data_IF_781017311073
#
_entry.id   IF_781017311073
#
_cell.length_a   1.000
_cell.length_b   1.000
_cell.length_c   1.000
_cell.angle_alpha   90.00
_cell.angle_beta   90.00
_cell.angle_gamma   90.00
#
_symmetry.space_group_name_H-M   'P 1'
#
loop_
_entity.id
_entity.type
_entity.pdbx_description
1 polymer ?
#
# COMPACT_ATOMS: atom_id res chain seq x y z
N UNK A 1 9.52 -24.72 33.03
CA UNK A 1 8.51 -23.88 31.73
C UNK A 1 7.74 -22.45 32.15
N UNK A 2 7.09 -22.27 33.00
CA UNK A 2 6.35 -21.21 33.24
C UNK A 2 7.54 -19.77 33.92
N UNK A 3 7.98 -20.33 35.32
CA UNK A 3 9.57 -19.35 35.33
C UNK A 3 10.05 -19.21 34.38
N UNK A 4 10.98 -20.24 33.68
CA UNK A 4 11.72 -20.13 32.30
C UNK A 4 11.14 -18.89 31.47
N UNK A 5 9.54 -18.88 31.25
CA UNK A 5 9.13 -18.19 29.96
C UNK A 5 9.26 -16.72 30.53
N UNK A 6 9.16 -16.56 31.89
CA UNK A 6 8.87 -15.23 32.76
C UNK A 6 10.15 -14.38 32.74
N UNK A 7 11.68 -15.48 33.02
CA UNK A 7 12.73 -14.97 32.87
C UNK A 7 13.24 -14.55 31.33
N UNK A 8 12.92 -15.29 30.30
CA UNK A 8 13.19 -15.56 29.10
C UNK A 8 12.48 -13.94 28.28
N UNK A 9 10.92 -13.72 29.03
CA UNK A 9 10.60 -12.52 28.97
C UNK A 9 10.86 -10.97 29.48
N UNK A 10 11.26 -11.26 30.37
CA UNK A 10 12.44 -9.97 31.16
C UNK A 10 13.35 -10.08 30.80
N UNK A 11 14.12 -11.12 30.15
CA UNK A 11 15.76 -10.89 29.33
C UNK A 11 14.96 -10.20 28.03
N UNK A 12 14.19 -10.32 26.76
CA UNK A 12 13.73 -10.03 26.33
C UNK A 12 13.53 -8.41 26.60
N UNK A 13 12.80 -8.10 27.18
CA UNK A 13 12.42 -7.26 27.60
C UNK A 13 13.60 -5.97 28.11
N UNK A 14 14.69 -6.50 28.59
CA UNK A 14 16.04 -5.26 28.56
C UNK A 14 16.30 -5.49 27.09
N UNK A 15 16.85 -6.66 26.41
CA UNK A 15 17.46 -6.17 25.58
C UNK A 15 16.69 -5.24 24.42
N UNK A 16 15.05 -4.95 24.40
CA UNK A 16 14.43 -4.20 24.10
C UNK A 16 14.82 -2.68 24.30
N UNK A 17 15.20 -2.71 25.68
CA UNK A 17 15.93 -1.05 25.98
C UNK A 17 16.87 -0.74 25.83
N UNK A 18 18.26 -1.40 25.09
CA UNK A 18 19.17 -1.05 25.19
C UNK A 18 19.91 -0.93 23.70
N UNK A 19 18.67 -1.33 22.86
CA UNK A 19 18.94 -1.33 21.35
C UNK A 19 18.55 0.17 20.17
N UNK A 20 17.21 -0.06 20.67
CA UNK A 20 16.45 0.54 19.55
C UNK A 20 15.60 1.68 19.75
N UNK A 21 15.18 2.94 20.03
CA UNK A 21 13.96 3.83 20.23
C UNK A 21 14.41 4.42 22.11
N UNK A 22 14.92 4.10 22.56
CA UNK A 22 14.93 4.44 23.84
C UNK A 22 14.82 6.34 23.93
N UNK A 23 15.42 7.02 23.07
CA UNK A 23 15.47 8.31 22.44
C UNK A 23 13.88 8.88 22.59
N UNK A 24 13.06 8.42 21.14
CA UNK A 24 12.63 8.69 21.21
C UNK A 24 11.02 8.28 21.80
N UNK A 25 10.88 6.98 22.41
CA UNK A 25 9.85 6.47 23.76
C UNK A 25 10.46 7.42 24.34
N UNK A 26 11.81 8.15 25.28
CA UNK A 26 11.82 9.30 25.87
C UNK A 26 10.84 10.47 25.68
N UNK A 27 11.28 11.01 24.34
CA UNK A 27 10.38 12.50 23.66
C UNK A 27 9.18 12.05 23.94
N UNK A 28 8.14 10.50 23.44
CA UNK A 28 6.77 11.28 23.38
C UNK A 28 6.41 10.78 25.06
N UNK A 29 6.97 10.36 25.77
CA UNK A 29 6.81 10.01 26.96
C UNK A 29 6.95 11.93 27.61
N UNK A 30 7.92 12.17 27.75
CA UNK A 30 7.84 13.84 28.19
C UNK A 30 6.70 14.58 27.42
N UNK A 31 6.73 14.46 25.85
CA UNK A 31 5.23 15.23 25.05
C UNK A 31 4.02 14.77 25.55
N UNK A 32 4.08 13.59 26.55
CA UNK A 32 2.17 13.94 26.88
C UNK A 32 2.37 14.65 28.29
N UNK A 33 2.93 15.20 29.28
CA UNK A 33 2.48 15.92 30.06
C UNK A 33 3.18 17.13 29.90
N UNK A 34 2.77 18.60 30.32
CA UNK A 34 3.21 19.81 30.12
C UNK A 34 2.84 20.43 31.29
N UNK A 35 4.11 20.92 32.11
CA UNK A 35 4.53 22.14 33.13
C UNK A 35 3.87 23.06 33.29
N UNK A 36 3.19 23.59 34.08
CA UNK A 36 2.36 25.05 34.17
C UNK A 36 2.77 25.42 35.55
N UNK A 37 3.74 26.34 35.65
CA UNK A 37 3.77 26.34 36.89
C UNK A 37 4.57 25.20 37.65
N UNK A 38 4.22 25.06 39.13
CA UNK A 38 4.21 23.96 39.51
C UNK A 38 3.30 22.42 39.19
N UNK A 39 2.28 22.65 38.82
CA UNK A 39 1.57 21.45 38.33
C UNK A 39 1.60 21.02 36.71
N UNK A 40 1.62 19.88 37.29
CA UNK A 40 2.09 18.96 35.79
C UNK A 40 0.61 18.41 35.15
N UNK A 41 0.11 18.88 34.10
CA UNK A 41 -1.24 18.37 33.32
C UNK A 41 -1.21 17.42 31.99
N UNK A 42 -2.02 16.90 31.31
CA UNK A 42 -2.23 16.04 30.13
C UNK A 42 -3.15 16.52 29.66
N UNK A 43 -3.21 16.23 28.26
CA UNK A 43 -4.08 16.56 27.33
C UNK A 43 -5.05 15.46 27.12
N UNK A 44 -6.45 15.66 27.45
CA UNK A 44 -7.13 14.64 27.12
C UNK A 44 -7.51 14.52 25.53
N UNK A 45 -8.49 13.70 24.98
CA UNK A 45 -8.49 13.35 23.51
C UNK A 45 -9.69 14.16 23.28
N UNK A 46 -10.33 15.46 24.22
CA UNK A 46 -11.03 16.53 23.36
C UNK A 46 -10.17 17.60 23.80
N UNK A 47 -8.83 17.77 23.85
CA UNK A 47 -8.28 18.79 23.69
C UNK A 47 -7.86 19.63 25.03
N UNK A 48 -8.25 19.03 26.22
CA UNK A 48 -8.36 19.62 27.82
C UNK A 48 -6.95 19.67 28.37
N UNK A 49 -6.61 20.62 29.10
CA UNK A 49 -5.82 20.13 29.63
C UNK A 49 -6.09 19.92 31.83
N UNK A 50 -5.71 18.66 31.75
CA UNK A 50 -6.54 17.92 32.71
C UNK A 50 -5.41 18.03 33.98
N UNK A 51 -5.08 17.91 35.06
CA UNK A 51 -4.40 17.95 35.73
C UNK A 51 -3.93 16.48 36.07
N UNK A 52 -2.44 15.77 35.72
CA UNK A 52 -2.17 14.38 36.59
C UNK A 52 -2.76 14.35 37.27
N UNK A 53 -2.86 14.63 38.67
CA UNK A 53 -3.29 14.30 39.74
C UNK A 53 -5.25 13.59 39.96
N UNK A 54 -5.66 13.97 38.40
CA UNK A 54 -6.97 13.99 38.74
C UNK A 54 -7.33 13.00 37.50
N UNK A 55 -6.13 12.99 36.91
CA UNK A 55 -5.80 11.68 35.88
C UNK A 55 -6.33 10.19 36.49
N UNK A 56 -7.28 9.42 36.35
CA UNK A 56 -6.82 7.96 36.66
C UNK A 56 -5.46 6.92 36.64
N UNK A 57 -5.01 6.30 37.72
CA UNK A 57 -3.60 5.72 37.79
C UNK A 57 -3.39 4.64 36.55
N UNK A 58 -4.81 3.94 35.81
CA UNK A 58 -5.00 3.35 35.16
C UNK A 58 -4.81 4.06 33.86
N UNK A 59 -5.54 4.78 33.53
CA UNK A 59 -5.30 5.76 32.41
C UNK A 59 -3.81 6.18 31.86
N UNK A 60 -3.32 6.90 32.79
CA UNK A 60 -1.82 7.15 32.82
C UNK A 60 -0.93 5.47 32.09
N UNK A 61 -1.00 4.70 32.98
CA UNK A 61 -0.12 3.59 32.63
C UNK A 61 -0.50 3.05 31.24
N UNK A 62 -2.11 2.96 31.04
CA UNK A 62 -2.07 3.05 29.43
C UNK A 62 -1.46 3.93 28.53
N UNK A 63 -1.69 5.26 28.72
CA UNK A 63 -1.19 6.25 27.90
C UNK A 63 0.65 6.38 28.16
N UNK A 64 1.40 5.64 28.81
CA UNK A 64 2.76 5.23 29.11
C UNK A 64 3.03 3.93 27.71
N UNK A 65 2.16 2.98 28.19
CA UNK A 65 2.42 1.62 27.54
C UNK A 65 2.67 2.46 25.74
N UNK A 66 1.02 2.37 25.44
CA UNK A 66 0.30 2.90 24.13
C UNK A 66 2.00 3.91 23.56
N UNK A 67 2.48 4.76 24.20
CA UNK A 67 3.23 5.72 24.01
C UNK A 67 4.60 5.21 23.58
N UNK A 68 4.86 4.24 24.73
CA UNK A 68 6.00 3.29 24.36
C UNK A 68 6.27 2.31 22.90
N UNK A 69 5.18 1.71 23.15
CA UNK A 69 4.74 1.00 21.40
C UNK A 69 4.20 1.80 20.30
N UNK A 70 4.19 3.02 20.56
CA UNK A 70 3.85 3.89 19.08
C UNK A 70 5.75 4.27 18.95
N UNK A 71 6.54 4.62 19.96
CA UNK A 71 7.90 4.93 19.75
C UNK A 71 8.32 3.79 19.21
N UNK A 72 8.47 2.57 19.55
CA UNK A 72 9.37 1.17 19.36
C UNK A 72 8.65 1.48 17.48
N UNK A 73 7.74 1.26 17.47
CA UNK A 73 6.85 1.20 15.95
C UNK A 73 7.31 2.30 14.47
N UNK A 74 7.38 3.05 15.27
CA UNK A 74 8.32 4.82 14.78
C UNK A 74 9.56 4.26 14.02
N UNK A 75 9.98 3.73 15.10
CA UNK A 75 11.75 3.88 15.18
C UNK A 75 11.55 2.30 13.79
N UNK A 76 10.97 1.08 13.83
CA UNK A 76 10.98 0.22 13.06
C UNK A 76 10.36 0.85 11.53
N UNK A 77 9.59 1.92 11.59
CA UNK A 77 8.68 2.59 10.51
C UNK A 77 9.97 3.28 9.73
N UNK A 78 10.65 3.80 10.42
CA UNK A 78 11.67 4.60 9.82
C UNK A 78 13.18 3.64 9.18
N UNK A 79 13.08 2.60 9.58
CA UNK A 79 14.21 1.47 9.35
C UNK A 79 13.80 1.18 7.85
N UNK A 80 12.57 0.26 8.10
CA UNK A 80 11.64 0.26 6.79
C UNK A 80 11.79 1.11 5.76
N UNK A 81 11.55 2.26 5.84
CA UNK A 81 11.71 3.90 4.80
C UNK A 81 13.41 3.61 4.58
N UNK A 82 13.96 3.30 5.45
CA UNK A 82 16.02 3.43 5.18
C UNK A 82 16.21 2.45 3.97
N UNK A 83 15.66 0.92 4.60
CA UNK A 83 15.54 -0.13 3.94
C UNK A 83 15.18 -0.17 2.28
N UNK A 84 13.81 0.64 2.61
CA UNK A 84 13.43 0.91 0.93
C UNK A 84 13.83 1.89 -0.16
N UNK A 85 14.39 2.77 0.96
CA UNK A 85 15.27 3.96 0.12
C UNK A 85 16.28 3.38 -0.43
N UNK A 86 17.46 2.71 -0.02
CA UNK A 86 18.74 2.11 -0.29
C UNK A 86 18.56 0.99 -1.37
N UNK A 87 17.25 0.11 -0.92
CA UNK A 87 16.88 -0.59 -2.41
C UNK A 87 16.79 0.02 -3.51
N UNK A 88 15.77 0.78 -3.45
CA UNK A 88 15.95 1.44 -4.89
C UNK A 88 16.83 2.14 -5.62
N UNK A 89 17.59 2.61 -4.55
CA UNK A 89 19.40 3.46 -4.95
C UNK A 89 19.72 2.35 -5.41
N UNK A 90 20.42 0.73 -5.15
CA UNK A 90 20.99 -0.16 -5.59
C UNK A 90 19.92 -0.83 -6.87
N UNK A 91 19.19 -1.03 -6.73
CA UNK A 91 18.61 -1.37 -8.00
C UNK A 91 18.68 -0.32 -9.28
N UNK A 92 18.70 1.08 -8.79
CA UNK A 92 18.73 2.69 -9.77
C UNK A 92 20.04 1.63 -10.35
N UNK A 93 20.96 1.96 -9.28
CA UNK A 93 22.26 1.88 -9.35
C UNK A 93 22.78 0.77 -11.06
N UNK A 94 21.91 -0.46 -10.73
CA UNK A 94 22.60 -1.73 -10.77
C UNK A 94 21.81 -1.68 -12.58
N UNK A 95 21.06 -1.05 -12.66
CA UNK A 95 20.08 -0.89 -13.82
C UNK A 95 20.87 0.56 -14.90
N UNK A 96 21.49 1.60 -14.22
CA UNK A 96 21.91 2.42 -15.01
C UNK A 96 23.85 1.49 -15.47
N UNK A 97 24.18 0.25 -14.91
CA UNK A 97 25.15 -0.18 -15.08
C UNK A 97 25.07 -0.87 -16.47
N UNK A 98 24.11 -1.62 -16.55
CA UNK A 98 23.56 -2.36 -17.24
C UNK A 98 22.91 -1.53 -19.10
N UNK A 99 22.56 -0.14 -18.52
CA UNK A 99 22.22 0.74 -19.19
C UNK A 99 23.35 1.01 -20.04
N UNK A 100 24.64 1.69 -19.49
CA UNK A 100 26.09 1.72 -19.81
C UNK A 100 26.61 0.86 -20.93
N UNK A 101 26.64 -0.27 -20.21
CA UNK A 101 27.28 -1.65 -20.87
C UNK A 101 26.74 -1.87 -22.03
N UNK A 102 25.72 -1.71 -22.38
CA UNK A 102 24.16 -2.51 -23.49
C UNK A 102 23.88 -1.07 -24.79
N UNK A 103 24.12 0.05 -23.99
CA UNK A 103 24.10 0.87 -25.02
C UNK A 103 22.70 1.52 -24.81
N UNK A 104 21.81 1.20 -23.77
CA UNK A 104 20.35 1.57 -23.57
C UNK A 104 20.03 3.30 -23.11
N UNK A 105 19.48 3.75 -24.52
CA UNK A 105 19.66 4.94 -24.51
C UNK A 105 18.07 5.40 -23.68
N UNK A 106 18.22 6.06 -22.44
CA UNK A 106 16.87 6.31 -21.94
C UNK A 106 16.32 7.82 -22.67
N UNK A 107 14.74 7.64 -22.60
CA UNK A 107 14.13 8.75 -22.39
C UNK A 107 12.67 7.98 -21.39
N UNK A 108 12.28 7.42 -21.01
CA UNK A 108 11.84 6.66 -19.76
C UNK A 108 12.67 5.53 -18.86
N UNK A 109 13.16 6.14 -17.89
CA UNK A 109 13.62 4.79 -16.98
C UNK A 109 12.68 4.21 -17.39
N UNK A 110 13.62 2.51 -17.10
CA UNK A 110 12.57 1.35 -17.21
C UNK A 110 11.25 1.25 -16.08
N UNK A 111 10.08 2.25 -17.32
CA UNK A 111 8.77 1.75 -16.50
C UNK A 111 8.25 0.90 -16.94
N UNK A 112 8.50 -0.20 -15.80
CA UNK A 112 8.10 -1.68 -15.77
C UNK A 112 8.30 -2.33 -14.65
N UNK A 113 7.72 -3.65 -14.80
CA UNK A 113 7.97 -4.56 -13.47
C UNK A 113 9.46 -5.29 -13.75
N UNK A 114 10.21 -5.10 -13.28
CA UNK A 114 11.73 -5.72 -12.91
C UNK A 114 11.78 -6.94 -11.84
N UNK A 115 12.36 -8.04 -12.46
CA UNK A 115 12.55 -9.02 -11.72
C UNK A 115 14.11 -9.13 -11.53
N UNK A 116 14.68 -8.96 -10.05
CA UNK A 116 15.99 -9.86 -10.32
C UNK A 116 16.25 -10.70 -9.74
N UNK A 117 17.39 -11.88 -9.82
CA UNK A 117 17.24 -13.25 -8.61
C UNK A 117 19.26 -13.41 -8.57
N UNK A 118 19.44 -13.56 -7.62
CA UNK A 118 20.82 -14.49 -6.97
C UNK A 118 21.04 -15.17 -8.17
N UNK A 119 22.58 -15.76 -8.22
CA UNK A 119 22.98 -16.53 -9.34
C UNK A 119 22.88 -17.40 -8.91
N UNK A 120 22.62 -18.19 -7.77
CA UNK A 120 22.57 -19.37 -7.24
C UNK A 120 20.53 -19.58 -7.52
N UNK A 121 20.07 -18.72 -7.70
CA UNK A 121 18.57 -18.74 -7.99
C UNK A 121 17.76 -18.76 -6.98
N UNK A 122 18.66 -18.77 -5.68
CA UNK A 122 17.90 -18.90 -4.07
C UNK A 122 17.25 -17.79 -3.67
N UNK A 123 17.06 -16.43 -3.96
CA UNK A 123 17.34 -15.11 -4.01
C UNK A 123 16.57 -14.29 -4.86
N UNK A 124 14.96 -13.95 -5.12
CA UNK A 124 14.55 -13.09 -6.01
C UNK A 124 13.75 -11.38 -5.28
N UNK A 125 14.41 -10.45 -6.31
CA UNK A 125 13.50 -9.04 -6.08
C UNK A 125 12.84 -8.76 -6.90
N UNK A 126 11.72 -7.96 -6.42
CA UNK A 126 10.60 -7.91 -7.66
C UNK A 126 9.95 -6.61 -7.70
N UNK A 127 10.38 -5.46 -8.57
CA UNK A 127 10.03 -4.44 -8.59
C UNK A 127 8.77 -4.45 -9.57
N UNK A 128 7.22 -4.24 -8.74
CA UNK A 128 6.20 -4.12 -9.47
C UNK A 128 6.21 -2.31 -9.53
N UNK A 129 5.27 -2.36 -10.46
CA UNK A 129 4.74 -0.87 -10.81
C UNK A 129 3.11 -1.03 -10.92
N UNK A 130 2.48 -0.57 -10.03
CA UNK A 130 1.16 -0.29 -9.85
C UNK A 130 0.17 0.83 -10.49
N UNK A 131 -0.24 1.17 -11.60
CA UNK A 131 -0.68 2.63 -11.78
C UNK A 131 -2.12 2.52 -11.78
N UNK A 132 -2.40 3.59 -10.93
CA UNK A 132 -3.78 4.15 -10.62
C UNK A 132 -4.55 4.94 -11.91
N UNK A 133 -5.49 4.35 -12.53
CA UNK A 133 -6.07 5.03 -13.55
C UNK A 133 -7.56 5.38 -13.35
N UNK A 134 -7.72 6.42 -13.17
CA UNK A 134 -8.85 7.42 -13.00
C UNK A 134 -9.75 7.59 -13.85
N UNK A 135 -10.95 7.56 -14.30
CA UNK A 135 -11.98 7.98 -15.25
C UNK A 135 -12.14 9.66 -15.72
N UNK A 136 -11.96 10.13 -16.58
CA UNK A 136 -12.27 11.68 -16.97
C UNK A 136 -14.06 11.98 -17.13
N UNK A 137 -14.64 12.87 -17.82
CA UNK A 137 -15.86 13.06 -17.80
C UNK A 137 -16.50 12.34 -18.99
N UNK A 138 -15.25 12.08 -19.79
CA UNK A 138 -15.53 11.42 -21.05
C UNK A 138 -16.59 10.14 -20.89
N UNK A 139 -16.22 9.44 -19.69
CA UNK A 139 -17.18 8.69 -19.26
C UNK A 139 -18.63 8.08 -19.47
N UNK A 140 -18.92 9.68 -18.65
CA UNK A 140 -20.36 9.64 -18.75
C UNK A 140 -21.20 9.87 -19.85
N UNK A 141 -20.53 10.54 -21.37
CA UNK A 141 -20.33 10.64 -22.68
C UNK A 141 -20.04 8.81 -22.97
N UNK A 142 -19.90 8.33 -22.79
CA UNK A 142 -19.46 6.48 -23.10
C UNK A 142 -20.17 5.72 -22.88
N UNK A 143 -21.04 5.68 -21.75
CA UNK A 143 -22.32 5.41 -20.92
C UNK A 143 -23.51 5.65 -21.65
N UNK A 144 -23.85 6.76 -22.10
CA UNK A 144 -24.62 7.33 -22.72
C UNK A 144 -24.85 7.21 -24.31
N UNK A 145 -23.57 7.03 -24.68
CA UNK A 145 -23.84 6.02 -26.23
C UNK A 145 -24.21 4.34 -26.11
N UNK A 146 -23.50 3.82 -25.01
CA UNK A 146 -24.24 2.65 -24.94
C UNK A 146 -25.52 2.67 -24.37
N UNK A 147 -25.81 3.14 -23.83
CA UNK A 147 -27.41 3.02 -23.10
C UNK A 147 -27.99 3.01 -24.55
N UNK A 148 -28.02 4.19 -25.44
CA UNK A 148 -28.49 4.69 -26.68
C UNK A 148 -28.70 3.44 -27.76
N UNK A 149 -27.10 2.72 -27.34
CA UNK A 149 -26.95 1.37 -28.02
C UNK A 149 -27.99 0.17 -27.43
N UNK A 150 -28.34 -0.29 -26.49
CA UNK A 150 -28.84 -0.84 -25.75
C UNK A 150 -30.86 -0.86 -26.20
N UNK A 151 -30.85 0.30 -25.74
CA UNK A 151 -31.94 0.52 -25.89
C UNK A 151 -32.74 0.33 -26.96
N UNK A 152 -32.11 0.20 -28.19
CA UNK A 152 -32.66 -0.47 -29.66
C UNK A 152 -32.46 -1.88 -29.41
N UNK A 153 -31.21 -2.23 -29.00
CA UNK A 153 -31.01 -3.85 -28.67
C UNK A 153 -32.39 -4.34 -27.91
N UNK A 154 -33.01 -3.68 -26.78
CA UNK A 154 -34.02 -3.89 -26.19
C UNK A 154 -35.29 -4.99 -26.92
N UNK A 155 -35.68 -4.57 -28.01
CA UNK A 155 -36.34 -5.39 -28.31
C UNK A 155 -36.16 -6.95 -28.99
N UNK A 156 -35.29 -7.48 -29.18
CA UNK A 156 -34.56 -8.21 -29.25
C UNK A 156 -33.24 -9.23 -28.07
N UNK A 157 -32.79 -8.23 -27.42
CA UNK A 157 -31.63 -8.42 -26.62
C UNK A 157 -32.36 -8.72 -25.29
N UNK A 158 -31.29 -10.15 -24.58
CA UNK A 158 -31.52 -10.70 -23.47
C UNK A 158 -31.18 -10.11 -22.68
N UNK A 159 -32.03 -9.98 -21.47
CA UNK A 159 -31.65 -9.11 -19.99
C UNK A 159 -30.52 -9.15 -19.51
N UNK A 160 -29.78 -10.51 -19.80
CA UNK A 160 -28.26 -10.27 -19.11
C UNK A 160 -27.06 -10.00 -19.82
N UNK A 161 -27.61 -9.66 -21.26
CA UNK A 161 -26.47 -8.09 -21.91
C UNK A 161 -26.74 -6.76 -20.65
N UNK A 162 -27.61 -6.85 -20.89
CA UNK A 162 -28.23 -5.22 -20.44
C UNK A 162 -27.32 -5.27 -18.85
N UNK A 163 -28.42 -6.68 -18.44
CA UNK A 163 -27.31 -6.28 -16.72
C UNK A 163 -25.57 -6.49 -16.54
N UNK A 164 -25.05 -6.94 -17.48
CA UNK A 164 -23.52 -7.31 -17.35
C UNK A 164 -23.19 -5.58 -17.91
N UNK A 165 -23.89 -4.95 -18.91
CA UNK A 165 -23.91 -3.51 -19.48
C UNK A 165 -23.64 -2.25 -17.99
N UNK A 166 -24.80 -2.81 -17.32
CA UNK A 166 -25.18 -1.65 -16.21
C UNK A 166 -24.20 -1.91 -15.33
N UNK A 167 -24.10 -3.39 -14.68
CA UNK A 167 -22.65 -3.61 -13.69
C UNK A 167 -21.39 -3.01 -14.00
N UNK A 168 -20.62 -3.01 -15.24
CA UNK A 168 -19.99 -2.44 -15.90
C UNK A 168 -19.57 -1.24 -15.40
N UNK A 169 -20.45 0.05 -15.55
CA UNK A 169 -20.99 1.41 -14.87
C UNK A 169 -21.36 1.23 -13.66
N UNK A 170 -21.21 0.43 -12.82
CA UNK A 170 -21.43 0.48 -11.51
C UNK A 170 -20.24 1.23 -10.88
N UNK A 171 -20.55 2.00 -10.04
CA UNK A 171 -19.01 2.49 -8.63
C UNK A 171 -19.41 1.34 -8.01
N UNK A 172 -18.08 0.69 -7.48
CA UNK A 172 -17.61 0.27 -5.89
C UNK A 172 -17.88 0.63 -4.76
N UNK A 173 -17.68 0.57 -3.82
CA UNK A 173 -18.05 0.64 -2.29
C UNK A 173 -17.18 1.45 -2.04
N UNK A 174 -16.06 2.16 -2.80
CA UNK A 174 -14.88 3.30 -2.44
C UNK A 174 -15.58 4.45 -3.90
N UNK A 175 -16.46 4.54 -4.64
CA UNK A 175 -17.22 5.38 -5.58
C UNK A 175 -16.32 5.42 -6.71
N UNK A 176 -15.83 4.47 -6.91
CA UNK A 176 -14.86 4.11 -8.00
C UNK A 176 -15.42 2.99 -9.14
N UNK A 177 -15.06 3.39 -10.24
CA UNK A 177 -15.78 2.40 -11.27
C UNK A 177 -14.81 1.43 -11.88
N UNK A 178 -15.00 -0.13 -11.53
CA UNK A 178 -14.77 -1.62 -12.20
C UNK A 178 -14.31 -1.03 -12.98
N UNK A 179 -12.34 -0.86 -13.33
CA UNK A 179 -11.55 -1.73 -14.44
C UNK A 179 -12.01 -2.40 -15.26
N UNK A 180 -11.69 -3.58 -14.18
CA UNK A 180 -11.92 -4.70 -14.88
C UNK A 180 -13.02 -5.05 -15.65
N UNK A 181 -14.37 -4.17 -15.20
CA UNK A 181 -15.66 -4.41 -15.96
C UNK A 181 -15.58 -3.29 -17.42
N UNK A 182 -15.07 -2.52 -17.44
CA UNK A 182 -14.90 -1.40 -17.91
C UNK A 182 -14.00 -2.67 -19.06
N UNK A 183 -12.76 -3.10 -18.81
CA UNK A 183 -12.04 -3.73 -19.68
C UNK A 183 -12.59 -4.24 -20.39
N UNK A 184 -13.73 -5.64 -19.54
CA UNK A 184 -14.41 -6.43 -20.18
C UNK A 184 -15.48 -6.23 -21.48
N UNK A 185 -16.04 -4.42 -21.11
CA UNK A 185 -16.58 -4.47 -22.38
C UNK A 185 -15.79 -3.64 -23.47
N UNK A 186 -14.42 -3.14 -23.32
CA UNK A 186 -13.69 -3.26 -24.54
C UNK A 186 -13.33 -4.35 -25.24
N UNK A 187 -13.29 -5.45 -24.68
CA UNK A 187 -12.98 -6.40 -25.26
C UNK A 187 -14.12 -7.14 -26.38
N UNK A 188 -15.52 -6.68 -26.42
CA UNK A 188 -16.48 -6.74 -26.99
C UNK A 188 -16.51 -6.01 -28.33
N UNK A 189 -16.33 -7.40 -29.51
CA UNK A 189 -16.07 -6.79 -30.76
C UNK A 189 -17.53 -6.76 -31.64
N UNK A 190 -18.42 -5.26 -31.45
CA UNK A 190 -19.85 -5.16 -31.43
C UNK A 190 -19.55 -4.05 -32.68
N UNK A 191 -20.16 -4.26 -34.07
CA UNK A 191 -20.28 -3.48 -35.10
C UNK A 191 -20.91 -2.39 -35.21
N UNK A 192 -21.94 -1.80 -34.27
CA UNK A 192 -22.97 -0.77 -33.82
C UNK A 192 -21.67 0.27 -34.09
N UNK A 193 -21.95 1.71 -34.91
CA UNK A 193 -21.42 2.51 -35.07
C UNK A 193 -21.52 3.65 -33.31
N UNK A 194 -22.35 3.31 -32.96
CA UNK A 194 -22.85 3.99 -31.06
C UNK A 194 -21.92 3.01 -30.54
N UNK A 195 -22.22 2.15 -30.46
CA UNK A 195 -20.77 1.00 -29.46
C UNK A 195 -19.25 1.57 -29.75
N UNK A 196 -19.42 1.69 -30.85
CA UNK A 196 -17.73 1.80 -31.41
C UNK A 196 -17.19 3.00 -31.01
N UNK A 197 -18.04 4.28 -31.14
CA UNK A 197 -18.14 5.48 -30.15
C UNK A 197 -17.64 5.60 -28.69
N UNK A 198 -18.49 4.77 -28.26
CA UNK A 198 -19.02 4.43 -26.47
C UNK A 198 -17.56 4.01 -26.51
N UNK A 199 -16.82 3.09 -27.04
CA UNK A 199 -15.77 2.36 -26.65
C UNK A 199 -14.48 3.73 -26.88
N UNK A 200 -14.21 4.18 -27.85
CA UNK A 200 -13.40 5.20 -27.89
C UNK A 200 -13.58 6.09 -26.83
N UNK A 201 -14.99 6.76 -26.39
CA UNK A 201 -15.23 7.69 -25.34
C UNK A 201 -14.27 6.78 -24.13
N UNK A 202 -15.00 6.17 -24.11
CA UNK A 202 -14.14 5.24 -23.04
C UNK A 202 -12.94 5.04 -22.72
N UNK A 203 -12.29 4.94 -23.76
CA UNK A 203 -10.55 4.72 -24.05
C UNK A 203 -9.86 5.96 -23.60
N UNK A 204 -10.55 6.84 -24.09
CA UNK A 204 -10.18 8.63 -23.84
C UNK A 204 -10.53 9.31 -22.66
N UNK A 205 -11.58 8.15 -21.79
CA UNK A 205 -11.83 8.47 -20.25
C UNK A 205 -10.84 8.30 -19.60
N UNK A 206 -9.79 6.99 -20.09
CA UNK A 206 -8.65 6.54 -19.27
C UNK A 206 -7.55 7.44 -18.60
N UNK A 207 -7.41 7.66 -17.69
CA UNK A 207 -6.14 8.40 -16.99
C UNK A 207 -5.29 7.78 -16.18
N UNK A 208 -3.83 8.06 -16.58
CA UNK A 208 -3.33 7.53 -15.18
C UNK A 208 -3.07 8.46 -14.58
N UNK A 209 -3.70 8.77 -12.96
CA UNK A 209 -2.99 9.67 -12.09
C UNK A 209 -2.52 9.14 -11.49
N UNK A 210 -2.00 8.38 -10.77
CA UNK A 210 -0.80 7.90 -10.11
C UNK A 210 0.03 6.61 -10.70
N UNK A 211 1.10 6.51 -9.69
CA UNK A 211 1.89 5.25 -9.64
C UNK A 211 2.57 4.83 -8.56
N UNK A 212 2.05 3.48 -8.01
CA UNK A 212 3.09 3.17 -6.85
C UNK A 212 3.78 1.88 -7.61
N UNK A 213 5.61 1.96 -6.65
CA UNK A 213 6.18 1.15 -7.07
C UNK A 213 6.07 0.31 -5.84
N UNK A 214 6.21 -0.83 -5.70
CA UNK A 214 6.15 -2.12 -5.05
C UNK A 214 7.03 -2.97 -4.85
N UNK A 215 7.91 -3.37 -4.31
CA UNK A 215 9.44 -4.11 -4.11
C UNK A 215 8.90 -5.01 -3.14
N UNK A 216 9.14 -6.53 -3.53
CA UNK A 216 8.76 -8.12 -3.38
C UNK A 216 9.87 -8.63 -2.86
N UNK A 217 10.12 -9.19 -2.03
CA UNK A 217 11.57 -9.84 -1.63
C UNK A 217 11.37 -11.78 -1.26
N UNK A 218 11.73 -12.73 -2.38
CA UNK A 218 11.68 -13.82 -1.38
C UNK A 218 12.91 -14.83 -1.78
N UNK A 219 13.06 -16.05 -0.94
CA UNK A 219 13.86 -16.54 -1.11
C UNK A 219 13.34 -18.34 -0.82
N UNK A 220 14.18 -18.79 -1.36
CA UNK A 220 13.68 -20.49 -1.05
C UNK A 220 15.16 -21.33 -0.53
N UNK A 221 15.20 -22.46 -0.41
CA UNK A 221 16.01 -23.08 0.20
C UNK A 221 16.96 -23.80 -1.06
N UNK A 222 16.42 -24.19 -1.90
CA UNK A 222 16.87 -24.85 -3.28
C UNK A 222 16.35 -24.14 -4.60
N UNK A 223 17.08 -24.26 -6.01
CA UNK A 223 16.34 -23.71 -7.04
C UNK A 223 15.07 -24.29 -7.56
N UNK A 224 15.00 -25.50 -6.80
CA UNK A 224 13.70 -26.25 -7.54
C UNK A 224 12.53 -25.94 -6.55
N UNK A 225 12.99 -25.35 -5.33
CA UNK A 225 11.93 -25.15 -4.02
C UNK A 225 11.01 -24.39 -4.55
N UNK A 226 9.55 -23.85 -3.73
CA UNK A 226 8.82 -22.95 -4.33
C UNK A 226 9.23 -21.38 -3.63
N UNK A 227 8.65 -20.48 -4.28
CA UNK A 227 9.68 -18.82 -3.36
C UNK A 227 8.62 -18.86 -2.25
N UNK A 228 9.53 -18.54 -1.28
CA UNK A 228 8.79 -17.83 0.19
C UNK A 228 8.78 -16.38 0.05
N UNK A 229 7.73 -15.54 0.14
CA UNK A 229 8.10 -14.30 0.95
C UNK A 229 8.41 -13.71 2.09
N UNK A 230 9.50 -12.85 1.91
CA UNK A 230 10.31 -12.32 3.02
C UNK A 230 9.31 -11.25 3.32
N UNK A 231 8.57 -11.48 4.41
CA UNK A 231 7.51 -10.39 4.92
C UNK A 231 8.39 -9.85 6.09
N UNK A 232 8.00 -8.52 6.62
CA UNK A 232 7.77 -7.65 8.02
C UNK A 232 6.81 -7.40 8.30
N UNK A 233 6.18 -8.61 8.98
CA UNK A 233 4.52 -8.93 9.43
C UNK A 233 4.71 -9.01 10.64
N UNK A 234 3.87 -8.33 11.65
CA UNK A 234 4.03 -8.58 13.03
C UNK A 234 3.80 -9.78 13.30
N UNK A 235 2.89 -10.37 12.74
CA UNK A 235 2.18 -11.96 12.83
C UNK A 235 2.50 -12.83 13.04
N UNK A 236 3.74 -12.69 11.57
CA UNK A 236 4.40 -13.85 11.05
C UNK A 236 6.34 -13.65 11.86
N UNK A 237 6.40 -12.20 12.49
CA UNK A 237 7.57 -12.56 13.22
C UNK A 237 7.88 -13.34 14.22
N UNK A 238 9.00 -14.22 13.97
CA UNK A 238 9.31 -15.26 15.14
C UNK A 238 9.70 -14.61 16.61
#
# INVERSE_FOLDING_TARGET
MAAEAAERAEADRADWQDGLGSERVAALLAAATVTVGDDVYMKDGRGRMVPVALVPAKDQLQDEMVRTIVGHAKDLSEQIGRFRGHTMDDIGGFDALLEAEYGGHSRQSVKGNRTYMSHDGCYKVQVQISETVAFGPELQVARDLVDECLAEWAADSRAEIRALVEHAFQTDKEGEISRGSIYSLLRLDIEDPRWRKGMEALRDAMRVVGSKSYVRIYERETPEDGWQPVTIDLAKAA
#
